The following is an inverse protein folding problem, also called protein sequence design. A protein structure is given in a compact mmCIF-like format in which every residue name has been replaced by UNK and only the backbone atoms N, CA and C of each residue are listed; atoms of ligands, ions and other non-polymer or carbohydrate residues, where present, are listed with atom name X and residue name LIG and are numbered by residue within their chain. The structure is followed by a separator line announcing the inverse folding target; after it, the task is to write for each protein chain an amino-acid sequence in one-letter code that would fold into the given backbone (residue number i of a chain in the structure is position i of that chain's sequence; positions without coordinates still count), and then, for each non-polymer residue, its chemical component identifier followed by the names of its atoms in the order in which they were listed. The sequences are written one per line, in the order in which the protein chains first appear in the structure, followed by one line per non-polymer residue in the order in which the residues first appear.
data_IF_583290757337
#
_entry.id   IF_583290757337
#
_cell.length_a   1.000
_cell.length_b   1.000
_cell.length_c   1.000
_cell.angle_alpha   90.00
_cell.angle_beta   90.00
_cell.angle_gamma   90.00
#
_symmetry.space_group_name_H-M   'P 1'
#
loop_
_entity.id
_entity.type
_entity.pdbx_description
1 polymer ?
#
# COMPACT_ATOMS: atom_id res chain seq x y z
N UNK A 1 -24.17 -3.61 22.34
CA UNK A 1 -22.51 -3.28 21.73
C UNK A 1 -21.90 -4.10 20.77
N UNK A 2 -22.18 -4.77 20.08
CA UNK A 2 -20.88 -5.75 19.02
C UNK A 2 -20.54 -5.04 19.14
N UNK A 3 -19.15 -5.44 19.35
CA UNK A 3 -17.90 -4.87 18.85
C UNK A 3 -17.74 -5.85 17.55
N UNK A 4 -17.09 -5.00 16.46
CA UNK A 4 -17.39 -5.51 14.97
C UNK A 4 -15.95 -6.26 15.03
N UNK A 5 -15.83 -7.45 15.65
CA UNK A 5 -14.51 -8.44 15.29
C UNK A 5 -14.62 -8.38 13.72
N UNK A 6 -13.55 -8.03 13.20
CA UNK A 6 -13.20 -7.75 11.60
C UNK A 6 -12.69 -9.15 11.40
N UNK A 7 -13.88 -9.33 10.19
CA UNK A 7 -13.26 -11.46 9.65
C UNK A 7 -12.16 -10.98 9.06
N UNK A 8 -11.65 -12.59 9.14
CA UNK A 8 -10.20 -12.33 8.23
C UNK A 8 -10.56 -12.14 6.80
N UNK A 9 -11.49 -12.05 6.00
CA UNK A 9 -11.62 -12.10 4.78
C UNK A 9 -11.46 -10.23 4.73
N UNK A 10 -12.04 -9.77 5.93
CA UNK A 10 -11.62 -8.16 5.70
C UNK A 10 -10.59 -7.61 6.05
N UNK A 11 -9.56 -8.45 7.14
CA UNK A 11 -8.47 -8.39 6.76
C UNK A 11 -7.26 -8.63 5.92
N UNK A 12 -7.76 -9.81 5.14
CA UNK A 12 -6.90 -10.03 3.58
C UNK A 12 -7.40 -9.20 2.78
N UNK A 13 -8.59 -8.87 3.01
CA UNK A 13 -8.63 -7.38 1.92
C UNK A 13 -8.27 -6.25 1.74
N UNK A 14 -8.54 -5.85 2.95
CA UNK A 14 -7.44 -4.59 3.50
C UNK A 14 -5.96 -4.74 2.90
N UNK A 15 -4.98 -5.81 3.57
CA UNK A 15 -3.82 -6.09 2.81
C UNK A 15 -3.83 -6.38 1.64
N UNK A 16 -4.53 -6.88 0.73
CA UNK A 16 -4.54 -6.69 -0.54
C UNK A 16 -4.51 -4.92 -1.30
N UNK A 17 -5.59 -3.91 -0.70
CA UNK A 17 -6.06 -2.98 -1.29
C UNK A 17 -4.24 -2.31 -0.86
N UNK A 18 -3.68 -2.26 0.12
CA UNK A 18 -2.65 -1.56 0.74
C UNK A 18 -1.30 -2.11 -0.25
N UNK A 19 -1.51 -3.61 -0.68
CA UNK A 19 -0.63 -3.80 -1.48
C UNK A 19 -0.18 -3.19 -2.82
N UNK A 20 -1.92 -3.59 -3.52
CA UNK A 20 -1.80 -2.71 -4.49
C UNK A 20 -1.78 -0.79 -4.37
N UNK A 21 -2.13 -0.68 -3.07
CA UNK A 21 -1.49 1.11 -3.58
C UNK A 21 0.08 1.08 -3.63
N UNK A 22 1.00 0.36 -2.66
CA UNK A 22 1.77 0.35 -2.41
C UNK A 22 2.92 0.20 -3.64
N UNK A 23 2.13 -0.35 -4.40
CA UNK A 23 2.81 -0.89 -6.02
C UNK A 23 2.16 0.30 -6.86
N UNK A 24 1.68 1.21 -7.15
CA UNK A 24 0.94 2.25 -7.63
C UNK A 24 1.75 3.09 -6.99
N UNK A 25 2.40 3.11 -5.74
CA UNK A 25 3.06 4.45 -5.06
C UNK A 25 4.69 3.90 -5.88
N UNK A 26 5.37 2.85 -6.56
CA UNK A 26 6.03 2.73 -7.19
C UNK A 26 5.65 3.64 -8.26
N UNK A 27 4.75 3.92 -9.02
CA UNK A 27 5.31 4.11 -10.15
C UNK A 27 5.27 5.81 -10.47
N UNK A 28 5.66 6.61 -11.08
CA UNK A 28 5.83 8.20 -10.80
C UNK A 28 5.00 8.82 -10.95
N UNK A 29 4.08 8.40 -12.46
CA UNK A 29 2.97 9.13 -12.54
C UNK A 29 1.64 9.29 -11.65
N UNK A 30 1.53 8.34 -11.02
CA UNK A 30 0.67 8.04 -9.69
C UNK A 30 0.87 8.94 -8.87
N UNK A 31 2.31 8.88 -8.20
CA UNK A 31 2.69 10.11 -7.26
C UNK A 31 3.16 11.24 -7.86
N UNK A 32 2.71 11.49 -9.02
CA UNK A 32 2.78 13.03 -9.65
C UNK A 32 1.35 13.19 -10.00
N UNK A 33 0.53 12.53 -9.96
CA UNK A 33 -1.17 12.79 -9.63
C UNK A 33 -1.88 13.48 -8.31
N UNK A 34 -0.97 12.36 -7.65
CA UNK A 34 -1.34 12.50 -5.71
C UNK A 34 -0.42 14.13 -5.61
N UNK A 35 0.11 14.37 -5.95
CA UNK A 35 1.55 15.82 -5.75
C UNK A 35 0.40 16.95 -6.15
N UNK A 36 0.10 16.49 -7.46
CA UNK A 36 -1.01 17.14 -8.61
C UNK A 36 -2.04 17.86 -7.65
N UNK A 37 -2.92 16.79 -7.16
CA UNK A 37 -4.43 16.68 -6.21
C UNK A 37 -3.82 17.28 -5.18
N UNK A 38 -3.20 17.41 -4.57
CA UNK A 38 -2.30 17.87 -3.18
C UNK A 38 -2.89 17.03 -2.03
N UNK A 39 -2.44 15.93 -2.55
CA UNK A 39 -3.01 15.07 -0.95
C UNK A 39 -1.57 14.77 -0.57
N UNK A 40 -0.22 14.69 -0.64
CA UNK A 40 0.78 14.96 0.02
C UNK A 40 0.45 16.19 1.33
N UNK A 41 -0.59 17.20 1.11
CA UNK A 41 -0.56 18.12 2.15
C UNK A 41 -1.70 17.98 3.35
N UNK A 42 -2.22 16.96 2.98
CA UNK A 42 -3.59 16.49 4.02
C UNK A 42 -2.71 15.75 5.08
N UNK A 43 -2.84 15.40 6.24
CA UNK A 43 -1.92 15.12 7.58
C UNK A 43 -2.17 14.18 7.86
N UNK A 44 -3.79 13.62 7.26
CA UNK A 44 -4.02 11.66 7.05
C UNK A 44 -3.66 10.81 6.40
N UNK A 45 -2.81 11.61 4.95
CA UNK A 45 -2.44 10.91 3.85
C UNK A 45 -1.25 10.84 4.09
N UNK A 46 -0.78 11.63 5.11
CA UNK A 46 0.44 11.40 5.21
C UNK A 46 1.23 10.32 6.54
N UNK A 47 0.24 10.76 7.28
CA UNK A 47 0.22 9.33 8.47
C UNK A 47 0.00 8.20 7.42
N UNK A 48 -0.82 7.68 6.96
CA UNK A 48 -1.22 6.93 6.28
C UNK A 48 -0.25 6.37 5.55
N UNK A 49 0.84 7.24 4.58
CA UNK A 49 1.80 6.49 4.04
C UNK A 49 3.10 6.21 5.43
N UNK A 50 3.18 7.03 6.32
CA UNK A 50 4.09 6.49 7.06
C UNK A 50 3.74 5.19 7.78
N UNK A 51 2.13 4.57 7.96
CA UNK A 51 2.04 3.84 8.47
C UNK A 51 2.51 2.68 7.01
N UNK A 52 2.33 2.64 5.80
CA UNK A 52 2.94 1.65 4.43
C UNK A 52 4.56 1.75 4.83
N UNK A 53 5.01 2.83 5.93
CA UNK A 53 6.00 2.85 5.85
C UNK A 53 6.74 1.07 6.47
N UNK A 54 6.28 0.33 7.00
CA UNK A 54 5.99 -1.06 7.74
C UNK A 54 6.45 -2.23 6.24
N UNK A 55 5.92 -1.52 5.22
CA UNK A 55 6.16 -2.70 3.93
C UNK A 55 7.46 -2.57 3.49
N UNK A 56 8.47 -1.53 3.34
CA UNK A 56 10.01 -1.44 3.51
C UNK A 56 10.72 -2.72 4.23
N UNK A 57 10.42 -3.09 5.99
CA UNK A 57 10.67 -4.16 6.54
C UNK A 57 11.13 -5.32 5.55
N UNK A 58 12.33 -6.00 5.78
CA UNK A 58 12.67 -7.03 5.14
C UNK A 58 11.58 -8.03 5.15
N UNK A 59 10.80 -8.29 6.17
CA UNK A 59 9.37 -9.14 5.92
C UNK A 59 8.56 -9.38 4.79
N UNK A 60 8.01 -7.73 4.89
CA UNK A 60 7.19 -7.43 3.98
C UNK A 60 7.31 -7.64 2.40
N UNK A 61 8.84 -6.62 2.54
CA UNK A 61 9.23 -6.36 1.34
C UNK A 61 9.54 -7.77 0.38
N UNK A 62 9.39 -8.89 1.18
CA UNK A 62 9.65 -9.83 0.04
C UNK A 62 8.18 -10.05 -0.75
N UNK A 63 7.11 -9.82 -0.17
CA UNK A 63 5.62 -9.62 -1.04
C UNK A 63 5.82 -8.72 -2.26
N UNK A 64 6.28 -7.47 -1.95
CA UNK A 64 6.81 -6.00 -2.89
C UNK A 64 7.29 -6.44 -3.68
N UNK A 65 8.41 -7.60 -3.44
CA UNK A 65 9.80 -8.05 -4.54
C UNK A 65 8.84 -9.03 -5.36
N UNK A 66 7.89 -9.80 -4.81
CA UNK A 66 7.72 -10.91 -5.46
C UNK A 66 6.73 -10.75 -7.10
N UNK A 67 6.04 -9.93 -6.49
CA UNK A 67 5.37 -9.53 -8.07
C UNK A 67 5.78 -8.57 -8.77
N UNK A 68 6.81 -7.80 -8.39
CA UNK A 68 8.05 -7.53 -9.65
C UNK A 68 8.35 -8.21 -10.17
N UNK A 69 8.97 -9.08 -9.85
CA UNK A 69 9.94 -10.22 -10.25
C UNK A 69 9.00 -11.23 -11.62
N UNK A 70 7.76 -11.24 -11.21
CA UNK A 70 7.21 -12.19 -11.74
C UNK A 70 6.56 -11.47 -13.75
N UNK A 71 7.32 -10.60 -13.79
CA UNK A 71 7.23 -10.13 -15.19
C UNK A 71 8.43 -10.01 -16.68
N UNK A 72 9.50 -10.64 -15.88
CA UNK A 72 10.78 -10.60 -16.30
C UNK A 72 11.30 -12.13 -16.77
N UNK A 73 10.52 -13.07 -16.58
CA UNK A 73 10.87 -14.69 -17.17
C UNK A 73 9.54 -14.67 -18.16
N UNK A 74 9.48 -13.98 -19.58
CA UNK A 74 9.07 -14.90 -20.55
C UNK A 74 9.42 -14.62 -21.98
#
# INVERSE_FOLDING_TARGET
MHCGTETEDQQRLRFMVELEFVQCLANPNYLNFLAQRGYFKDQAFVNYLKYLLYWKEPDYARYLKHMLRIGRES
#
